data_IF_119336988806
#
_entry.id   IF_119336988806
#
_cell.length_a   1.000
_cell.length_b   1.000
_cell.length_c   1.000
_cell.angle_alpha   90.00
_cell.angle_beta   90.00
_cell.angle_gamma   90.00
#
_symmetry.space_group_name_H-M   'P 1'
#
loop_
_entity.id
_entity.type
_entity.pdbx_description
1 polymer ?
#
# COMPACT_ATOMS: atom_id res chain seq x y z
N UNK A 1 -1.99 19.82 -0.39
CA UNK A 1 -0.69 19.99 0.04
C UNK A 1 0.29 19.60 -1.20
N UNK A 2 1.22 19.96 -0.75
CA UNK A 2 2.70 19.68 -2.03
C UNK A 2 3.22 18.47 -1.55
N UNK A 3 3.95 17.62 -2.63
CA UNK A 3 4.21 16.43 -2.47
C UNK A 3 3.54 15.23 -1.41
N UNK A 4 2.05 15.28 -1.57
CA UNK A 4 1.37 14.48 -0.71
C UNK A 4 1.77 12.78 -1.72
N UNK A 5 2.23 13.41 -2.74
CA UNK A 5 2.91 11.96 -3.45
C UNK A 5 4.49 12.01 -3.24
N UNK A 6 5.23 11.12 -2.26
CA UNK A 6 4.47 10.05 -1.63
C UNK A 6 4.33 10.49 0.09
N UNK A 7 4.89 11.49 0.60
CA UNK A 7 4.55 11.93 1.79
C UNK A 7 3.75 11.67 2.76
N UNK A 8 2.48 11.37 2.28
CA UNK A 8 1.23 11.04 3.01
C UNK A 8 1.21 9.23 3.30
N UNK A 9 2.29 8.73 2.55
CA UNK A 9 2.89 6.86 2.79
C UNK A 9 3.58 7.18 4.09
N UNK A 10 4.84 8.15 3.99
CA UNK A 10 5.62 8.50 5.41
C UNK A 10 4.58 8.51 6.22
N UNK A 11 3.60 9.42 5.98
CA UNK A 11 2.54 10.10 7.48
C UNK A 11 1.96 8.44 7.98
N UNK A 12 1.70 7.37 6.68
CA UNK A 12 0.94 6.54 7.43
C UNK A 12 1.79 5.58 7.74
N UNK A 13 2.61 4.81 7.29
CA UNK A 13 3.33 4.13 7.94
C UNK A 13 4.11 4.12 9.34
N UNK A 14 4.13 5.72 9.98
CA UNK A 14 4.90 6.36 11.07
C UNK A 14 3.22 6.33 11.88
N UNK A 15 2.36 6.33 11.40
CA UNK A 15 0.69 6.32 12.13
C UNK A 15 0.63 4.96 12.43
N UNK A 16 0.88 4.07 11.42
CA UNK A 16 0.74 2.33 11.79
C UNK A 16 1.89 1.58 12.91
N UNK A 17 3.26 2.46 12.79
CA UNK A 17 4.03 2.17 13.53
C UNK A 17 3.79 2.43 14.95
N UNK A 18 3.47 3.94 15.09
CA UNK A 18 2.57 5.02 16.72
C UNK A 18 1.60 3.74 17.39
N UNK A 19 0.35 3.38 16.37
CA UNK A 19 -0.83 2.68 16.51
C UNK A 19 -0.18 0.90 17.32
N UNK A 20 0.97 0.04 16.84
CA UNK A 20 1.54 -1.04 16.96
C UNK A 20 1.89 -0.79 18.60
N UNK A 21 3.06 0.51 18.64
CA UNK A 21 3.07 0.96 20.03
C UNK A 21 2.58 1.02 21.11
N UNK A 22 1.58 2.14 20.50
CA UNK A 22 0.73 2.65 21.99
C UNK A 22 -0.65 1.87 22.26
N UNK A 23 -1.28 0.69 21.44
CA UNK A 23 -1.61 -0.62 21.39
C UNK A 23 -1.30 -1.39 22.23
N UNK A 24 -0.13 -1.60 22.47
CA UNK A 24 0.81 -2.76 22.50
C UNK A 24 0.63 -3.90 21.60
N UNK A 25 0.75 -3.71 20.54
CA UNK A 25 0.25 -5.21 19.95
C UNK A 25 1.54 -5.50 19.46
N UNK A 26 1.64 -6.92 19.75
CA UNK A 26 2.75 -8.08 19.29
C UNK A 26 2.66 -8.81 18.05
N UNK A 27 3.59 -8.55 17.28
CA UNK A 27 3.59 -9.30 16.19
C UNK A 27 4.25 -10.97 16.42
N UNK A 28 4.10 -11.89 16.03
CA UNK A 28 4.85 -12.84 15.62
C UNK A 28 5.60 -13.28 14.89
N UNK A 29 6.37 -11.85 14.42
CA UNK A 29 7.35 -11.78 12.75
C UNK A 29 8.16 -9.99 13.26
N UNK A 30 9.11 -9.98 12.49
CA UNK A 30 10.04 -8.93 12.53
C UNK A 30 9.21 -7.77 11.94
N UNK A 31 8.80 -6.54 12.33
CA UNK A 31 8.77 -6.00 11.47
C UNK A 31 9.06 -4.29 11.29
N UNK A 32 9.72 -4.61 9.44
CA UNK A 32 10.56 -3.16 9.35
C UNK A 32 9.98 -2.67 8.24
N UNK A 33 9.87 -1.09 8.84
CA UNK A 33 9.24 -0.12 8.57
C UNK A 33 9.96 0.79 7.99
N UNK A 34 10.18 0.57 6.46
CA UNK A 34 10.31 1.67 5.53
C UNK A 34 9.86 2.77 5.04
N UNK A 35 11.00 4.11 5.01
CA UNK A 35 10.73 5.19 3.96
C UNK A 35 11.61 5.25 3.21
N UNK A 36 11.03 4.75 1.85
CA UNK A 36 12.34 4.34 0.43
C UNK A 36 12.04 6.31 -0.13
N UNK A 37 13.31 6.18 -0.71
CA UNK A 37 13.62 7.10 -1.19
C UNK A 37 13.86 7.01 -3.32
N UNK A 38 13.43 8.40 -3.64
CA UNK A 38 13.50 8.25 -5.26
C UNK A 38 13.18 7.25 -5.70
N UNK A 39 11.53 7.04 -5.51
CA UNK A 39 10.53 6.03 -6.12
C UNK A 39 10.47 6.70 -7.76
N UNK A 40 10.04 8.26 -7.77
CA UNK A 40 9.64 8.54 -9.15
C UNK A 40 10.99 8.69 -10.49
N UNK A 41 12.12 8.39 -9.56
CA UNK A 41 13.26 8.23 -10.77
C UNK A 41 13.71 7.03 -10.79
N UNK A 42 12.82 5.59 -10.32
CA UNK A 42 13.37 4.79 -10.87
C UNK A 42 13.82 3.82 -9.60
N UNK A 43 12.98 3.52 -8.27
CA UNK A 43 12.50 3.04 -7.23
C UNK A 43 14.03 2.90 -6.88
N UNK A 44 15.08 3.71 -6.76
CA UNK A 44 16.12 3.60 -6.09
C UNK A 44 16.23 2.86 -4.79
N UNK A 45 15.86 3.63 -4.01
CA UNK A 45 15.69 3.47 -2.41
C UNK A 45 15.03 1.89 -2.29
N UNK A 46 14.10 1.72 -2.78
CA UNK A 46 13.03 0.24 -2.74
C UNK A 46 14.22 -0.92 -3.23
N UNK A 47 14.70 -0.65 -4.39
CA UNK A 47 15.52 -1.75 -5.03
C UNK A 47 16.74 -2.20 -3.95
N UNK A 48 17.38 -1.03 -3.46
CA UNK A 48 18.49 -1.20 -2.73
C UNK A 48 17.77 -2.33 -1.57
N UNK A 49 16.80 -1.55 -0.93
CA UNK A 49 16.63 -2.40 0.16
C UNK A 49 15.49 -3.65 -0.18
N UNK A 50 14.52 -4.05 -1.08
CA UNK A 50 14.88 -5.36 -1.65
C UNK A 50 15.28 -6.60 -1.44
N UNK A 51 16.61 -6.05 -2.34
CA UNK A 51 17.96 -6.49 -2.54
C UNK A 51 18.60 -7.40 -1.46
N UNK A 52 18.47 -5.99 0.06
CA UNK A 52 19.45 -6.40 1.01
C UNK A 52 18.78 -7.26 1.97
N UNK A 53 17.39 -6.70 2.36
CA UNK A 53 16.23 -6.93 3.08
C UNK A 53 15.75 -8.30 3.21
N UNK A 54 15.78 -9.20 2.30
CA UNK A 54 15.16 -10.49 2.30
C UNK A 54 13.82 -10.44 2.62
N UNK A 55 13.22 -9.68 3.02
CA UNK A 55 11.85 -10.07 3.56
C UNK A 55 10.65 -11.00 2.53
N UNK A 56 10.17 -11.30 3.66
CA UNK A 56 8.91 -12.87 3.79
C UNK A 56 8.03 -11.93 2.72
N UNK A 57 7.64 -10.87 2.85
CA UNK A 57 6.83 -10.04 2.31
C UNK A 57 6.37 -9.00 2.96
N UNK A 58 6.59 -7.92 1.70
CA UNK A 58 6.55 -6.25 1.50
C UNK A 58 4.96 -5.90 1.21
N UNK A 59 4.39 -5.24 2.23
CA UNK A 59 3.59 -4.39 2.01
C UNK A 59 3.52 -2.89 1.21
N UNK A 60 3.62 -2.34 0.10
CA UNK A 60 3.77 -0.88 0.00
C UNK A 60 2.40 -0.05 -0.14
N UNK A 61 2.49 1.10 0.49
CA UNK A 61 1.66 2.21 0.60
C UNK A 61 2.26 3.15 -1.10
N UNK A 62 1.18 3.75 -1.70
CA UNK A 62 1.11 4.89 -2.89
C UNK A 62 0.10 5.07 -2.29
N UNK A 63 0.20 6.34 -3.82
CA UNK A 63 -0.89 6.88 -4.03
C UNK A 63 -1.54 6.29 -5.71
N UNK A 64 -2.80 6.65 -6.08
CA UNK A 64 -3.67 6.75 -7.22
C UNK A 64 -4.15 7.61 -7.67
N UNK A 65 -4.54 7.32 -8.90
CA UNK A 65 -5.24 8.73 -9.18
C UNK A 65 -6.60 8.81 -8.99
N UNK A 66 -7.06 10.20 -8.57
CA UNK A 66 -8.73 10.20 -8.32
C UNK A 66 -9.23 10.64 -9.33
N UNK A 67 -9.62 9.61 -10.04
CA UNK A 67 -10.66 9.68 -11.31
C UNK A 67 -11.73 10.98 -11.18
N UNK A 68 -12.00 11.74 -10.49
CA UNK A 68 -12.77 13.04 -10.48
C UNK A 68 -12.01 14.26 -11.07
N UNK A 69 -10.28 13.92 -10.64
CA UNK A 69 -9.51 14.70 -11.14
C UNK A 69 -9.63 14.88 -13.03
N UNK A 70 -9.85 16.49 -13.01
CA UNK A 70 -9.67 16.90 -14.84
C UNK A 70 -8.85 15.64 -15.97
N UNK A 71 -9.39 15.05 -16.89
CA UNK A 71 -8.47 14.44 -17.73
C UNK A 71 -7.95 13.42 -17.45
N UNK A 72 -8.25 13.26 -16.41
CA UNK A 72 -8.00 11.16 -15.74
C UNK A 72 -9.33 10.62 -16.80
N UNK A 73 -8.14 9.54 -17.22
CA UNK A 73 -9.43 8.49 -18.12
C UNK A 73 -9.53 7.30 -17.39
N UNK A 74 -10.73 7.03 -17.10
CA UNK A 74 -11.50 5.92 -15.93
C UNK A 74 -11.74 4.59 -16.81
N UNK A 75 -11.25 4.42 -17.97
CA UNK A 75 -11.04 3.80 -18.75
C UNK A 75 -9.38 2.73 -18.54
N UNK A 76 -8.72 3.85 -18.42
CA UNK A 76 -7.19 3.62 -17.92
C UNK A 76 -6.69 3.29 -16.81
N UNK A 77 -7.43 4.37 -15.80
CA UNK A 77 -6.79 4.65 -14.81
C UNK A 77 -7.68 3.64 -13.47
N UNK A 78 -9.00 3.16 -13.91
CA UNK A 78 -9.96 2.57 -12.74
C UNK A 78 -11.09 4.04 -12.38
N UNK A 79 -12.33 3.33 -11.71
CA UNK A 79 -13.19 4.77 -10.98
C UNK A 79 -12.42 5.01 -9.71
N UNK A 80 -11.95 5.51 -9.69
CA UNK A 80 -10.81 5.62 -8.01
C UNK A 80 -11.31 6.63 -7.57
N UNK A 81 -12.61 6.91 -6.19
CA UNK A 81 -12.35 8.28 -5.74
C UNK A 81 -12.05 8.67 -4.57
N UNK A 82 -12.05 9.71 -4.26
CA UNK A 82 -11.51 10.00 -2.93
C UNK A 82 -12.85 10.50 -1.74
N UNK A 83 -12.73 9.48 -0.57
CA UNK A 83 -13.44 9.69 0.63
C UNK A 83 -14.50 8.17 0.39
N UNK A 84 -14.01 7.27 -0.35
CA UNK A 84 -14.57 5.96 -0.68
C UNK A 84 -13.88 4.60 0.02
N UNK A 85 -12.91 4.87 0.73
CA UNK A 85 -11.36 4.19 0.94
C UNK A 85 -10.44 4.23 -0.05
N UNK A 86 -9.39 3.53 0.57
CA UNK A 86 -8.14 3.51 -0.36
C UNK A 86 -8.78 2.73 -0.91
N UNK A 87 -7.80 2.57 -2.58
CA UNK A 87 -7.72 1.77 -3.28
C UNK A 87 -6.55 -0.01 -3.19
N UNK A 88 -7.09 -0.99 -3.10
CA UNK A 88 -6.47 -2.25 -3.66
C UNK A 88 -6.11 -2.65 -4.83
N UNK A 89 -5.14 -2.56 -5.21
CA UNK A 89 -4.68 -2.80 -6.70
C UNK A 89 -4.46 -4.21 -7.21
N UNK A 90 -5.26 -5.00 -8.03
CA UNK A 90 -4.55 -5.82 -8.93
C UNK A 90 -3.65 -5.61 -9.87
N UNK A 91 -2.70 -6.00 -9.70
CA UNK A 91 -1.58 -6.11 -11.34
C UNK A 91 -0.76 -7.25 -11.47
N UNK A 92 -0.03 -7.64 -12.24
CA UNK A 92 0.82 -8.97 -12.31
C UNK A 92 1.55 -8.94 -11.27
N UNK A 93 2.02 -7.74 -10.74
CA UNK A 93 3.48 -8.11 -9.61
C UNK A 93 2.71 -7.93 -8.09
N UNK A 94 1.44 -7.79 -8.14
CA UNK A 94 0.54 -8.14 -6.64
C UNK A 94 0.50 -9.22 -6.26
N UNK A 95 0.80 -9.62 -4.93
CA UNK A 95 0.76 -11.10 -4.62
C UNK A 95 -1.11 -11.68 -4.31
N UNK A 96 -1.79 -12.64 -5.33
CA UNK A 96 -3.26 -12.63 -5.08
C UNK A 96 -3.75 -13.04 -3.57
N UNK A 97 -2.97 -13.79 -2.85
CA UNK A 97 -3.57 -14.59 -1.41
C UNK A 97 -2.94 -12.89 -0.58
N UNK A 98 -2.19 -12.34 -0.83
CA UNK A 98 -2.23 -10.82 -0.04
C UNK A 98 -3.06 -10.15 -0.12
N UNK A 99 -3.81 -9.90 -1.61
CA UNK A 99 -4.43 -9.17 -1.60
C UNK A 99 -5.92 -9.18 -1.36
N UNK A 100 -6.07 -10.68 -1.70
CA UNK A 100 -7.36 -11.72 -1.01
C UNK A 100 -7.23 -11.70 0.33
N UNK A 101 -6.30 -11.87 1.56
CA UNK A 101 -6.44 -11.34 2.68
C UNK A 101 -6.88 -9.62 3.20
N UNK A 102 -5.83 -9.05 2.65
CA UNK A 102 -6.06 -7.66 2.65
C UNK A 102 -7.71 -7.75 2.48
N UNK A 103 -8.73 -7.71 1.09
CA UNK A 103 -10.38 -7.67 1.12
C UNK A 103 -10.55 -8.25 2.22
N UNK A 104 -11.02 -9.60 2.69
CA UNK A 104 -11.05 -10.22 3.91
C UNK A 104 -11.40 -9.61 5.40
N UNK A 105 -10.21 -9.01 5.68
CA UNK A 105 -9.44 -8.16 6.66
C UNK A 105 -10.51 -6.73 6.99
N UNK A 106 -10.37 -6.35 5.36
CA UNK A 106 -11.28 -4.87 5.33
C UNK A 106 -12.83 -5.42 5.45
N UNK A 107 -13.24 -6.46 5.00
CA UNK A 107 -14.73 -6.88 5.03
C UNK A 107 -15.12 -7.29 6.40
N UNK A 108 -14.07 -8.20 6.95
CA UNK A 108 -14.31 -8.25 8.89
C UNK A 108 -14.62 -6.66 9.46
N UNK A 109 -13.37 -5.89 8.79
CA UNK A 109 -13.77 -4.54 10.16
C UNK A 109 -14.51 -3.61 9.39
N UNK A 110 -15.37 -3.91 8.52
CA UNK A 110 -16.18 -3.26 8.07
C UNK A 110 -15.19 -1.86 7.28
N UNK A 111 -14.25 -1.85 6.58
CA UNK A 111 -13.78 -0.41 6.36
C UNK A 111 -13.61 -0.30 4.83
N UNK A 112 -14.04 0.57 3.98
CA UNK A 112 -14.59 0.63 2.94
C UNK A 112 -12.84 0.75 1.91
N UNK A 113 -12.90 -0.09 0.65
CA UNK A 113 -11.88 0.00 -0.11
C UNK A 113 -12.72 -0.07 -1.49
N UNK A 114 -11.78 0.43 -2.25
CA UNK A 114 -12.00 0.47 -3.60
C UNK A 114 -11.08 -0.54 -4.15
N UNK A 115 -11.28 -1.74 -5.20
CA UNK A 115 -10.67 -2.50 -6.11
C UNK A 115 -10.33 -2.01 -7.19
N UNK A 116 -9.07 -1.94 -7.79
CA UNK A 116 -8.53 -1.79 -9.25
C UNK A 116 -7.44 -2.06 -9.34
N UNK A 117 -7.38 -1.63 -11.04
CA UNK A 117 -6.04 -2.36 -11.36
C UNK A 117 -5.15 -0.98 -11.52
N UNK A 118 -3.95 -1.08 -10.56
CA UNK A 118 -3.38 0.02 -10.46
C UNK A 118 -2.04 -0.30 -11.95
N UNK A 119 -1.36 0.76 -11.50
CA UNK A 119 -0.01 0.70 -12.60
C UNK A 119 1.50 0.00 -12.38
N UNK A 120 2.01 -0.32 -12.98
CA UNK A 120 3.48 -1.27 -12.64
C UNK A 120 4.20 -0.39 -12.25
N UNK A 121 4.60 1.05 -11.70
CA UNK A 121 5.76 1.90 -11.60
C UNK A 121 5.89 2.33 -10.62
N UNK A 122 5.32 1.34 -9.30
CA UNK A 122 5.65 1.94 -8.07
C UNK A 122 6.63 0.67 -7.18
N UNK A 123 7.07 1.47 -5.95
CA UNK A 123 8.00 0.43 -5.23
C UNK A 123 7.43 -0.89 -5.23
N UNK A 124 6.64 -1.46 -5.28
CA UNK A 124 5.95 -3.05 -5.60
C UNK A 124 6.82 -3.85 -6.31
N UNK A 125 7.19 -3.07 -7.67
CA UNK A 125 8.12 -3.86 -8.59
C UNK A 125 9.90 -3.96 -8.16
N UNK A 126 10.09 -3.08 -7.13
CA UNK A 126 11.20 -3.60 -6.38
C UNK A 126 11.38 -4.86 -6.07
N UNK A 127 10.59 -4.94 -4.56
CA UNK A 127 10.08 -6.40 -4.04
C UNK A 127 9.77 -7.83 -4.88
N UNK A 128 9.20 -7.60 -5.91
CA UNK A 128 8.62 -8.29 -7.14
C UNK A 128 10.28 -9.22 -7.86
N UNK A 129 10.58 -7.78 -8.57
CA UNK A 129 12.16 -8.20 -8.59
C UNK A 129 12.81 -9.09 -7.79
N UNK A 130 12.94 -8.98 -6.75
CA UNK A 130 13.96 -10.17 -5.87
C UNK A 130 13.03 -11.01 -5.25
N UNK A 131 11.66 -11.38 -6.25
CA UNK A 131 10.92 -12.79 -5.72
C UNK A 131 10.41 -12.62 -4.33
N UNK A 132 9.95 -10.97 -3.98
CA UNK A 132 9.17 -10.87 -2.61
C UNK A 132 7.86 -10.68 -2.81
N UNK A 133 6.85 -11.74 -2.27
CA UNK A 133 5.27 -11.10 -2.67
C UNK A 133 5.21 -9.87 -1.73
N UNK A 134 4.35 -9.28 -2.66
CA UNK A 134 3.67 -8.08 -2.65
C UNK A 134 2.49 -7.57 -2.91
N UNK A 135 1.71 -6.53 -2.02
CA UNK A 135 0.72 -5.69 -2.20
C UNK A 135 0.56 -4.34 -2.04
N UNK A 136 0.09 -3.79 -2.57
CA UNK A 136 0.05 -1.96 -2.66
C UNK A 136 -1.81 -2.02 -2.18
N UNK A 137 -1.49 -1.28 -1.07
CA UNK A 137 -2.61 0.03 -0.95
C UNK A 137 -2.71 1.47 -1.19
N UNK A 138 -3.07 1.75 -1.78
CA UNK A 138 -2.97 3.09 -2.62
C UNK A 138 -4.20 4.41 -2.43
N UNK A 139 -3.40 5.44 -1.89
CA UNK A 139 -4.85 6.57 -1.42
C UNK A 139 -5.09 7.34 -2.94
N UNK A 140 -6.18 7.63 -2.99
CA UNK A 140 -7.08 8.50 -4.17
C UNK A 140 -6.51 9.42 -4.08
N UNK A 141 -5.16 10.00 -4.91
CA UNK A 141 -4.76 11.58 -4.85
C UNK A 141 -5.20 12.30 -6.23
N UNK A 142 -5.78 13.24 -5.77
CA UNK A 142 -6.18 14.44 -6.99
C UNK A 142 -5.07 15.07 -6.94
N UNK A 143 -5.11 15.98 -8.52
CA UNK A 143 -3.96 16.38 -9.05
C UNK A 143 -2.75 15.76 -8.74
N UNK A 144 -2.55 14.71 -8.85
CA UNK A 144 -1.17 13.82 -8.60
C UNK A 144 -0.12 15.02 -9.69
N UNK A 145 1.24 14.63 -9.24
CA UNK A 145 2.41 15.63 -9.96
C UNK A 145 1.71 16.85 -9.90
N UNK A 146 1.21 17.58 -9.48
CA UNK A 146 1.41 18.75 -9.09
C UNK A 146 1.82 19.62 -7.72
N UNK A 147 1.65 20.79 -7.72
CA UNK A 147 1.50 21.51 -6.71
C UNK A 147 0.55 21.97 -5.66
N UNK A 148 -0.46 21.39 -6.09
CA UNK A 148 -1.49 21.27 -5.07
C UNK A 148 -2.77 20.40 -4.80
N UNK A 149 -2.15 19.27 -4.83
CA UNK A 149 -2.43 17.48 -4.93
C UNK A 149 -3.22 18.00 -3.28
N UNK A 150 -4.56 16.87 -3.40
CA UNK A 150 -5.54 16.54 -2.88
C UNK A 150 -5.65 15.37 -1.90
N UNK A 151 -5.73 14.78 -0.90
CA UNK A 151 -5.94 13.46 -0.46
C UNK A 151 -7.23 13.84 0.29
N UNK A 152 -8.22 12.94 0.22
CA UNK A 152 -9.91 12.44 1.27
C UNK A 152 -9.11 12.33 2.74
N UNK A 153 -9.13 12.97 3.98
CA UNK A 153 -8.90 12.24 5.38
C UNK A 153 -9.59 10.84 5.55
N UNK A 154 -10.45 11.12 5.44
CA UNK A 154 -11.21 8.96 5.49
C UNK A 154 -10.16 8.00 5.00
N UNK A 155 -9.80 8.23 3.60
CA UNK A 155 -9.07 6.99 3.07
C UNK A 155 -7.76 6.88 3.79
N UNK A 156 -6.93 8.15 4.02
CA UNK A 156 -5.61 7.98 4.98
C UNK A 156 -5.54 7.11 6.31
N UNK A 157 -6.91 7.81 6.77
CA UNK A 157 -7.32 6.62 8.15
C UNK A 157 -7.72 5.78 8.22
N UNK A 158 -8.91 5.04 6.82
CA UNK A 158 -8.84 3.81 6.64
C UNK A 158 -7.48 3.11 6.00
N UNK A 159 -6.99 3.48 5.91
CA UNK A 159 -5.46 3.05 5.30
C UNK A 159 -4.62 2.61 6.17
N UNK A 160 -4.19 3.29 7.53
CA UNK A 160 -4.12 3.16 8.81
C UNK A 160 -3.99 2.03 9.70
N UNK A 161 -5.71 1.83 9.66
CA UNK A 161 -6.77 1.08 10.41
C UNK A 161 -6.35 -0.30 9.07
N UNK A 162 -6.32 -0.09 8.42
CA UNK A 162 -6.39 -1.77 7.63
C UNK A 162 -5.31 -2.12 7.57
N UNK A 163 -4.02 -1.51 7.52
CA UNK A 163 -2.35 -2.19 7.47
C UNK A 163 -2.31 -2.55 9.25
N UNK A 164 -3.09 -1.71 10.08
CA UNK A 164 -2.91 -2.49 11.44
C UNK A 164 -3.49 -3.58 11.58
N UNK A 165 -4.79 -3.69 11.69
CA UNK A 165 -5.78 -4.67 11.34
C UNK A 165 -5.20 -5.81 10.44
N UNK A 166 -4.65 -5.96 8.95
CA UNK A 166 -3.94 -6.68 8.43
C UNK A 166 -2.51 -7.18 8.90
N UNK A 167 -1.75 -6.17 9.99
CA UNK A 167 -0.85 -7.08 10.49
C UNK A 167 -1.28 -7.94 11.60
N UNK A 168 -2.05 -7.33 12.56
CA UNK A 168 -2.38 -8.50 13.52
C UNK A 168 -3.29 -9.46 12.92
N UNK A 169 -3.72 -9.79 11.81
CA UNK A 169 -4.36 -11.36 11.59
C UNK A 169 -3.20 -11.89 10.34
N UNK A 170 -2.03 -11.09 10.30
CA UNK A 170 -0.86 -11.89 9.74
C UNK A 170 -0.28 -13.14 10.75
N UNK A 171 0.00 -14.24 10.60
CA UNK A 171 0.86 -15.27 11.18
C UNK A 171 1.67 -15.75 10.41
N UNK A 172 2.90 -16.63 11.19
CA UNK A 172 4.08 -17.05 10.39
C UNK A 172 3.40 -18.60 9.63
N UNK A 173 2.39 -18.80 9.70
CA UNK A 173 1.97 -20.18 8.92
C UNK A 173 1.27 -18.99 7.97
N UNK A 174 0.57 -18.26 7.77
CA UNK A 174 -0.32 -17.74 6.63
C UNK A 174 1.15 -17.19 5.81
N UNK A 175 2.32 -16.41 6.59
CA UNK A 175 2.99 -16.08 5.81
C UNK A 175 4.21 -17.29 4.66
N UNK A 176 4.15 -18.43 5.40
CA UNK A 176 4.69 -19.51 4.76
C UNK A 176 3.97 -19.82 3.91
N UNK A 177 2.38 -20.02 3.87
CA UNK A 177 1.46 -20.51 2.89
C UNK A 177 1.78 -19.41 1.96
N UNK A 178 1.74 -18.27 1.80
CA UNK A 178 2.28 -16.98 0.73
C UNK A 178 3.84 -17.43 -0.04
N UNK A 179 4.68 -17.58 1.04
CA UNK A 179 5.48 -17.79 0.60
C UNK A 179 5.75 -19.34 -0.81
N UNK A 180 5.20 -20.17 -0.21
CA UNK A 180 4.79 -21.77 -0.96
C UNK A 180 4.55 -21.39 -2.20
N UNK A 181 3.57 -20.70 -2.29
CA UNK A 181 2.52 -20.35 -3.43
C UNK A 181 2.93 -19.08 -4.52
N UNK A 182 4.28 -18.92 -4.98
CA UNK A 182 4.72 -18.00 -5.57
C UNK A 182 5.02 -19.10 -6.89
#
# INVERSE_FOLDING_TARGET
GRSLDNKIGGYIIAEVLRKIYEDDIHLPFDLYVVNSVQEEVGLHGAKKIAKHLKADLALVHDVCHNTNTPKIDKAKDGDNKGGLGPCLEFTAQNHREINQMLREVALDKKLPIQLTVGSMGNDTMAFFMENTPTAILATPLKYMHTTVEMAHKKDVKTCIKLFVAFLKALTPEKIDKINNNI
#
